data_IF_753816272687
#
_entry.id   IF_753816272687
#
_cell.length_a   1.000
_cell.length_b   1.000
_cell.length_c   1.000
_cell.angle_alpha   90.00
_cell.angle_beta   90.00
_cell.angle_gamma   90.00
#
_symmetry.space_group_name_H-M   'P 1'
#
loop_
_entity.id
_entity.type
_entity.pdbx_description
1 polymer ?
#
# COMPACT_ATOMS: atom_id res chain seq x y z
N UNK A 1 -3.34 16.05 4.17
CA UNK A 1 -2.31 15.87 4.74
C UNK A 1 -2.03 17.61 4.88
N UNK A 2 -1.51 18.48 4.22
CA UNK A 2 -0.61 19.80 4.63
C UNK A 2 -1.46 20.35 5.53
N UNK A 3 -2.93 20.86 5.89
CA UNK A 3 -3.46 21.24 6.88
C UNK A 3 -3.18 21.13 7.76
N UNK A 4 -3.08 19.76 8.25
CA UNK A 4 -2.18 18.76 9.59
C UNK A 4 -1.23 19.60 10.14
N UNK A 5 -0.33 19.71 9.37
CA UNK A 5 0.91 20.30 9.58
C UNK A 5 1.07 21.72 9.97
N UNK A 6 0.14 22.61 8.89
CA UNK A 6 0.28 23.75 9.27
C UNK A 6 -0.99 24.46 10.34
N UNK A 7 -1.76 23.35 10.94
CA UNK A 7 -2.68 23.83 12.32
C UNK A 7 -1.63 23.26 13.78
N UNK A 8 -0.56 22.12 13.39
CA UNK A 8 0.38 22.04 14.33
C UNK A 8 1.36 22.97 14.18
N UNK A 9 1.74 23.56 13.43
CA UNK A 9 3.00 24.61 13.67
C UNK A 9 2.40 25.96 14.20
N UNK A 10 1.00 26.13 13.58
CA UNK A 10 0.18 27.17 14.51
C UNK A 10 0.15 26.69 15.84
N UNK A 11 -0.50 25.89 16.37
CA UNK A 11 -0.77 25.94 17.83
C UNK A 11 0.64 25.65 18.40
N UNK A 12 1.98 25.08 17.67
CA UNK A 12 3.06 25.10 18.38
C UNK A 12 3.91 26.73 19.10
N UNK A 13 3.27 27.55 17.62
CA UNK A 13 3.87 29.29 17.62
C UNK A 13 2.87 29.68 18.74
N UNK A 14 1.73 29.41 18.78
CA UNK A 14 0.72 30.04 20.08
C UNK A 14 1.26 29.83 21.02
N UNK A 15 1.40 28.46 21.74
CA UNK A 15 1.48 28.07 22.99
C UNK A 15 3.13 28.03 23.18
N UNK A 16 4.42 27.98 22.59
CA UNK A 16 5.65 28.40 22.80
C UNK A 16 6.15 29.41 22.55
N UNK A 17 5.59 30.54 21.45
CA UNK A 17 6.02 31.70 21.23
C UNK A 17 6.97 31.35 21.19
N UNK A 18 8.19 32.39 21.27
CA UNK A 18 9.49 32.84 21.00
C UNK A 18 10.15 31.76 21.74
N UNK A 19 10.11 30.80 22.42
CA UNK A 19 10.30 29.50 22.89
C UNK A 19 10.72 28.35 21.99
N UNK A 20 9.42 28.57 20.72
CA UNK A 20 9.78 27.65 19.65
C UNK A 20 10.46 27.97 19.30
N UNK A 21 12.48 26.69 19.03
CA UNK A 21 13.30 27.53 18.95
C UNK A 21 13.69 26.28 17.48
N UNK A 22 12.91 25.56 17.01
CA UNK A 22 12.83 24.53 15.81
C UNK A 22 12.43 25.46 14.43
N UNK A 23 13.50 25.46 13.53
CA UNK A 23 13.60 25.73 12.05
C UNK A 23 12.80 24.48 11.30
N UNK A 24 11.48 24.79 10.75
CA UNK A 24 10.86 23.72 9.95
C UNK A 24 10.82 23.88 8.83
N UNK A 25 11.10 22.84 8.17
CA UNK A 25 10.87 23.12 6.24
C UNK A 25 9.70 22.01 6.29
N UNK A 26 8.78 22.46 5.43
CA UNK A 26 7.79 21.71 4.81
C UNK A 26 8.31 21.52 3.18
N UNK A 27 8.19 20.02 2.76
CA UNK A 27 8.62 19.43 1.34
C UNK A 27 7.15 19.01 0.92
N UNK A 28 6.65 19.22 0.02
CA UNK A 28 5.33 19.03 -0.46
C UNK A 28 5.68 18.15 -1.77
N UNK A 29 5.44 16.91 -2.24
CA UNK A 29 5.76 16.42 -3.22
C UNK A 29 3.89 16.15 -3.84
N UNK A 30 3.72 16.53 -4.68
CA UNK A 30 2.81 15.97 -5.53
C UNK A 30 2.84 14.72 -6.74
N UNK A 31 3.97 14.16 -6.60
CA UNK A 31 4.40 12.95 -8.19
C UNK A 31 4.28 11.49 -6.96
N UNK A 32 4.10 11.48 -6.41
CA UNK A 32 4.35 9.89 -5.43
C UNK A 32 3.22 9.08 -5.81
N UNK A 33 2.06 9.01 -6.53
CA UNK A 33 1.16 8.16 -6.95
C UNK A 33 1.33 7.94 -8.17
N UNK A 34 2.12 9.08 -9.06
CA UNK A 34 2.79 8.37 -10.52
C UNK A 34 4.33 7.99 -10.28
N UNK A 35 5.29 7.49 -9.13
CA UNK A 35 6.16 7.01 -9.12
C UNK A 35 7.29 8.04 -8.82
N UNK A 36 7.18 9.05 -8.56
CA UNK A 36 7.81 10.27 -7.95
C UNK A 36 9.15 10.17 -9.05
N UNK A 37 8.60 10.61 -10.34
CA UNK A 37 10.06 11.23 -11.54
C UNK A 37 10.83 11.96 -11.32
N UNK A 38 10.50 12.88 -10.80
CA UNK A 38 11.18 14.15 -10.55
C UNK A 38 11.66 14.54 -9.28
N UNK A 39 11.83 13.30 -7.97
CA UNK A 39 11.95 13.74 -6.76
C UNK A 39 13.38 13.40 -6.70
N UNK A 40 14.28 12.45 -6.69
CA UNK A 40 15.73 12.59 -6.83
C UNK A 40 16.24 13.48 -7.24
N UNK A 41 15.47 14.23 -8.25
CA UNK A 41 16.74 15.51 -9.19
C UNK A 41 16.38 16.79 -8.07
N UNK A 42 15.32 16.77 -7.87
CA UNK A 42 15.17 17.46 -6.91
C UNK A 42 15.85 17.43 -5.47
N UNK A 43 15.94 16.33 -5.03
CA UNK A 43 16.51 16.30 -3.51
C UNK A 43 18.16 16.60 -4.17
N UNK A 44 18.43 16.58 -5.18
CA UNK A 44 19.93 16.83 -5.52
C UNK A 44 20.66 17.92 -5.75
N UNK A 45 18.77 18.77 -6.31
CA UNK A 45 19.64 20.10 -6.72
C UNK A 45 18.88 21.07 -5.09
N UNK A 46 18.53 20.77 -4.35
CA UNK A 46 17.94 21.47 -2.87
C UNK A 46 18.41 20.97 -1.97
N UNK A 47 19.71 20.24 -1.98
CA UNK A 47 20.04 19.31 -0.94
C UNK A 47 20.43 20.21 0.24
N UNK A 48 21.12 21.29 0.09
CA UNK A 48 21.21 22.24 1.47
C UNK A 48 20.05 22.88 1.34
N UNK A 49 19.22 23.19 1.07
CA UNK A 49 17.91 23.61 1.22
C UNK A 49 17.02 22.82 2.20
N UNK A 50 17.01 21.75 1.85
CA UNK A 50 16.76 20.64 2.53
C UNK A 50 16.98 19.90 3.47
N UNK A 51 18.33 20.34 3.94
CA UNK A 51 19.13 19.20 5.05
C UNK A 51 18.63 19.70 6.72
N UNK A 52 18.32 18.58 7.25
CA UNK A 52 17.72 19.04 7.93
C UNK A 52 17.89 17.77 9.31
N UNK A 53 18.19 17.84 10.74
CA UNK A 53 18.86 17.29 11.61
C UNK A 53 17.83 15.59 11.75
N UNK A 54 16.25 15.94 11.96
CA UNK A 54 15.43 15.65 11.61
C UNK A 54 14.35 15.32 10.13
N UNK A 55 13.92 14.37 9.94
CA UNK A 55 13.07 13.87 8.29
C UNK A 55 11.82 13.67 9.18
N UNK A 56 10.68 13.40 8.90
CA UNK A 56 9.00 13.54 9.26
C UNK A 56 8.24 13.13 8.27
N UNK A 57 8.13 11.68 7.72
CA UNK A 57 7.99 11.47 6.58
C UNK A 57 6.36 10.92 6.79
N UNK A 58 5.31 11.88 6.39
CA UNK A 58 3.93 12.56 6.99
C UNK A 58 3.16 11.89 5.98
N UNK A 59 3.30 10.41 5.22
CA UNK A 59 2.30 9.80 4.41
C UNK A 59 1.47 8.63 4.85
N UNK A 60 0.90 8.46 6.26
CA UNK A 60 0.12 7.79 6.78
C UNK A 60 -1.42 8.17 7.24
N UNK A 61 -2.19 7.76 7.46
CA UNK A 61 -3.52 8.09 8.47
C UNK A 61 -3.18 7.66 10.08
N UNK A 62 -3.90 8.57 10.94
CA UNK A 62 -4.39 7.90 11.99
C UNK A 62 -5.14 6.76 12.14
N UNK A 63 -5.62 5.96 13.42
CA UNK A 63 -6.10 4.39 12.90
C UNK A 63 -7.71 5.28 13.08
N UNK A 64 -8.12 6.16 13.43
CA UNK A 64 -9.48 6.80 13.25
C UNK A 64 -9.56 7.67 13.85
N UNK A 65 -10.61 8.77 13.39
CA UNK A 65 -10.78 9.86 14.04
C UNK A 65 -11.02 9.96 15.44
N UNK A 66 -10.00 10.76 15.84
CA UNK A 66 -10.20 11.08 17.16
C UNK A 66 -9.50 10.32 18.33
N UNK A 67 -8.93 9.34 17.59
CA UNK A 67 -7.58 8.38 17.66
C UNK A 67 -6.68 8.59 17.40
N UNK A 68 -5.55 9.27 17.70
CA UNK A 68 -3.94 9.33 17.84
C UNK A 68 -3.60 8.35 17.48
N UNK A 69 -2.92 7.99 16.40
CA UNK A 69 -1.72 7.01 16.36
C UNK A 69 -0.43 7.38 16.03
N UNK A 70 0.50 6.56 15.95
CA UNK A 70 1.74 6.92 15.45
C UNK A 70 2.32 5.51 14.66
N UNK A 71 2.59 5.27 13.61
CA UNK A 71 2.97 4.19 12.53
C UNK A 71 3.94 3.90 12.72
N UNK A 72 4.42 2.83 13.59
CA UNK A 72 5.76 1.95 14.26
C UNK A 72 6.50 1.58 12.88
N UNK A 73 5.90 1.21 12.15
CA UNK A 73 6.83 0.18 11.17
C UNK A 73 5.54 -0.11 9.61
N UNK A 74 6.28 -0.34 8.97
CA UNK A 74 5.85 -0.73 7.64
C UNK A 74 5.86 -2.21 6.68
N UNK A 75 4.72 -2.18 6.04
CA UNK A 75 5.19 -3.74 5.39
C UNK A 75 6.57 -3.20 4.38
N UNK A 76 6.96 -4.44 4.00
CA UNK A 76 7.59 -4.26 2.53
C UNK A 76 7.13 -4.45 1.71
N UNK A 77 7.45 -3.99 0.19
CA UNK A 77 6.74 -4.02 -1.21
C UNK A 77 7.84 -5.06 -1.40
N UNK A 78 7.74 -5.92 -2.66
CA UNK A 78 8.33 -6.45 -3.63
C UNK A 78 7.56 -6.41 -4.88
N UNK A 79 7.77 -6.26 -6.15
CA UNK A 79 7.04 -6.79 -7.25
C UNK A 79 7.51 -7.49 -8.32
N UNK A 80 7.17 -7.88 -8.98
CA UNK A 80 7.49 -8.46 -10.22
C UNK A 80 6.54 -8.60 -11.30
N UNK A 81 7.34 -9.19 -12.85
CA UNK A 81 5.96 -8.77 -13.78
C UNK A 81 6.05 -10.64 -14.11
N UNK A 82 4.78 -11.01 -14.55
CA UNK A 82 4.54 -12.70 -15.24
C UNK A 82 4.06 -12.54 -15.86
N UNK A 83 4.88 -13.26 -16.84
CA UNK A 83 4.91 -13.42 -18.67
C UNK A 83 4.27 -14.63 -19.07
N UNK A 84 3.27 -14.86 -19.86
CA UNK A 84 2.73 -16.35 -20.29
C UNK A 84 2.62 -16.36 -21.53
N UNK A 85 3.38 -16.97 -22.39
CA UNK A 85 3.74 -17.64 -23.72
C UNK A 85 3.29 -18.45 -24.30
N UNK A 86 2.50 -18.28 -25.25
CA UNK A 86 2.32 -19.98 -25.24
C UNK A 86 2.24 -20.33 -27.47
N UNK A 87 2.94 -19.03 -27.94
CA UNK A 87 2.97 -18.97 -29.16
C UNK A 87 4.16 -18.17 -29.65
N UNK A 88 5.14 -18.35 -30.81
CA UNK A 88 5.48 -17.07 -31.12
C UNK A 88 4.98 -16.19 -31.93
N UNK A 89 4.22 -16.53 -32.54
CA UNK A 89 3.36 -15.35 -32.69
C UNK A 89 1.79 -15.13 -32.61
N UNK A 90 0.95 -14.29 -32.92
CA UNK A 90 -0.38 -13.61 -33.18
C UNK A 90 -1.00 -15.18 -34.31
N UNK A 91 -2.00 -15.72 -33.70
CA UNK A 91 -2.92 -16.35 -34.35
C UNK A 91 -4.44 -16.50 -34.46
N UNK A 92 -4.99 -16.81 -35.65
CA UNK A 92 -6.14 -16.65 -35.92
C UNK A 92 -6.86 -17.66 -34.90
N UNK A 93 -7.98 -17.14 -33.70
CA UNK A 93 -8.29 -18.12 -33.12
C UNK A 93 -9.60 -19.07 -33.19
N UNK A 94 -9.98 -19.06 -35.06
CA UNK A 94 -10.97 -19.52 -35.05
C UNK A 94 -10.44 -21.02 -35.94
N UNK A 95 -9.24 -20.89 -36.43
CA UNK A 95 -8.27 -21.62 -37.28
C UNK A 95 -7.65 -22.54 -36.42
N UNK A 96 -7.13 -22.25 -35.49
CA UNK A 96 -6.25 -22.98 -34.22
C UNK A 96 -6.58 -23.07 -33.22
N UNK A 97 -7.69 -21.98 -32.44
CA UNK A 97 -7.99 -22.46 -31.27
C UNK A 97 -8.49 -23.98 -30.64
N UNK A 98 -9.29 -23.63 -29.68
CA UNK A 98 -9.40 -25.46 -29.03
C UNK A 98 -7.97 -26.09 -28.65
N UNK A 99 -7.33 -26.91 -29.29
CA UNK A 99 -6.28 -27.45 -28.83
C UNK A 99 -4.89 -26.56 -28.53
N UNK A 100 -4.78 -25.40 -28.65
CA UNK A 100 -3.38 -24.63 -28.15
C UNK A 100 -4.23 -23.97 -27.34
N UNK A 101 -3.71 -23.89 -25.80
CA UNK A 101 -3.73 -23.53 -24.42
C UNK A 101 -4.00 -21.63 -24.83
N UNK A 102 -5.09 -21.32 -24.08
CA UNK A 102 -5.51 -19.83 -23.98
C UNK A 102 -4.30 -18.98 -23.03
N UNK A 103 -3.40 -18.11 -23.55
CA UNK A 103 -2.71 -17.60 -22.47
C UNK A 103 -2.84 -16.60 -21.43
N UNK A 104 -4.45 -16.05 -21.62
CA UNK A 104 -5.18 -15.38 -20.59
C UNK A 104 -5.83 -16.14 -19.28
N UNK A 105 -6.55 -17.71 -20.28
CA UNK A 105 -6.31 -18.86 -19.36
C UNK A 105 -5.85 -19.04 -18.37
N UNK A 106 -4.56 -19.37 -18.87
CA UNK A 106 -3.46 -20.05 -18.11
C UNK A 106 -2.75 -19.09 -17.31
N UNK A 107 -2.73 -17.43 -17.48
CA UNK A 107 -2.80 -16.54 -16.49
C UNK A 107 -3.44 -16.70 -15.56
N UNK A 108 -5.10 -16.57 -15.98
CA UNK A 108 -5.92 -16.82 -14.27
C UNK A 108 -5.49 -17.86 -13.77
N UNK A 109 -5.53 -19.58 -14.37
CA UNK A 109 -5.13 -20.19 -13.54
C UNK A 109 -3.91 -20.36 -12.87
N UNK A 110 -2.73 -19.50 -13.45
CA UNK A 110 -1.36 -19.38 -12.49
C UNK A 110 -1.59 -18.49 -11.12
N UNK A 111 -2.66 -17.23 -11.33
CA UNK A 111 -2.98 -16.49 -10.31
C UNK A 111 -4.04 -16.89 -9.44
N UNK A 112 -4.78 -17.55 -9.77
CA UNK A 112 -5.55 -18.70 -9.15
C UNK A 112 -4.82 -19.51 -7.58
N UNK A 113 -3.80 -19.83 -8.47
CA UNK A 113 -2.49 -21.02 -7.44
C UNK A 113 -2.06 -19.99 -6.34
N UNK A 114 -2.42 -18.55 -6.51
CA UNK A 114 -1.35 -17.76 -5.24
C UNK A 114 -1.93 -17.33 -4.08
N UNK A 115 -3.00 -18.35 -4.22
CA UNK A 115 -4.37 -17.96 -3.35
C UNK A 115 -5.03 -19.56 -3.21
N UNK A 116 -5.15 -19.88 -1.68
CA UNK A 116 -6.21 -21.07 -1.22
C UNK A 116 -7.69 -20.86 -1.07
N UNK A 117 -8.10 -21.69 -1.15
CA UNK A 117 -10.05 -21.55 -1.28
C UNK A 117 -10.56 -20.75 -0.43
N UNK A 118 -9.87 -20.33 0.37
CA UNK A 118 -10.33 -19.17 1.47
C UNK A 118 -9.93 -17.63 0.59
N UNK A 119 -8.93 -17.73 -0.06
CA UNK A 119 -8.58 -16.57 -0.44
C UNK A 119 -7.23 -15.90 0.15
N UNK A 120 -6.52 -17.07 1.06
CA UNK A 120 -5.30 -16.71 1.55
C UNK A 120 -4.38 -17.01 0.94
N UNK A 121 -3.15 -16.19 1.01
CA UNK A 121 -1.82 -16.58 0.08
C UNK A 121 -1.19 -17.46 0.29
N UNK A 122 -0.95 -18.30 -1.00
CA UNK A 122 -0.63 -19.47 -0.62
C UNK A 122 0.92 -19.90 -1.36
N UNK A 123 1.09 -18.86 -1.41
CA UNK A 123 3.22 -18.79 -2.20
C UNK A 123 3.49 -19.53 -1.12
N UNK A 124 4.15 -20.56 -1.11
CA UNK A 124 5.49 -21.39 -0.39
C UNK A 124 6.85 -20.60 0.18
N UNK A 125 7.44 -20.30 1.22
CA UNK A 125 8.40 -19.17 1.56
C UNK A 125 8.66 -18.10 1.60
N UNK A 126 6.73 -17.15 1.73
CA UNK A 126 6.78 -16.13 2.24
C UNK A 126 6.68 -15.86 3.93
N UNK A 127 7.42 -14.86 3.61
CA UNK A 127 7.61 -14.76 5.63
C UNK A 127 6.16 -13.96 6.01
N UNK A 128 5.60 -14.39 7.25
CA UNK A 128 4.26 -13.69 7.88
C UNK A 128 4.69 -13.29 8.91
N UNK A 129 4.18 -11.66 9.16
CA UNK A 129 4.43 -10.79 10.17
C UNK A 129 4.05 -11.83 11.64
N UNK A 130 4.42 -11.50 13.13
CA UNK A 130 3.32 -12.08 14.07
C UNK A 130 2.49 -11.67 13.54
N UNK A 131 1.13 -11.97 14.16
CA UNK A 131 -0.17 -11.87 14.59
C UNK A 131 -0.30 -10.18 15.36
N UNK A 132 -1.20 -9.48 14.64
CA UNK A 132 -0.99 -8.15 15.35
C UNK A 132 -1.83 -8.16 16.90
N UNK A 133 -1.37 -7.66 17.61
CA UNK A 133 -2.14 -6.70 19.08
C UNK A 133 -3.57 -6.19 18.78
N UNK A 134 -3.46 -5.29 17.74
CA UNK A 134 -4.48 -4.37 17.36
C UNK A 134 -5.86 -5.38 17.23
N UNK A 135 -6.67 -4.66 17.54
CA UNK A 135 -7.87 -5.18 17.06
C UNK A 135 -8.97 -4.28 15.85
N UNK A 136 -9.43 -4.90 15.08
CA UNK A 136 -10.08 -4.49 14.09
C UNK A 136 -11.47 -4.97 13.88
N UNK A 137 -12.19 -4.53 14.22
CA UNK A 137 -13.60 -5.47 14.17
C UNK A 137 -14.19 -5.45 12.97
N UNK A 138 -14.53 -6.63 12.36
CA UNK A 138 -15.04 -7.00 10.90
C UNK A 138 -15.99 -6.06 10.47
N UNK A 139 -16.85 -5.41 11.57
CA UNK A 139 -18.03 -3.88 11.07
C UNK A 139 -17.16 -2.84 10.81
N UNK A 140 -16.55 -2.86 11.47
CA UNK A 140 -15.49 -1.58 11.81
C UNK A 140 -14.69 -1.54 10.04
N UNK A 141 -14.12 -2.74 9.70
CA UNK A 141 -13.11 -2.63 8.43
C UNK A 141 -14.61 -2.60 7.36
N UNK A 142 -15.57 -3.55 7.18
CA UNK A 142 -16.76 -3.33 6.54
C UNK A 142 -16.95 -1.64 6.01
N UNK A 143 -17.40 -0.88 7.15
CA UNK A 143 -17.79 0.38 7.00
C UNK A 143 -16.58 1.34 6.14
N UNK A 144 -15.06 0.89 6.92
CA UNK A 144 -14.02 2.01 6.53
C UNK A 144 -13.75 1.56 5.09
N UNK A 145 -14.01 0.49 4.76
CA UNK A 145 -13.45 0.05 3.53
C UNK A 145 -14.54 0.00 2.53
N UNK A 146 -16.02 0.09 2.70
CA UNK A 146 -17.04 0.15 2.24
C UNK A 146 -17.12 -0.84 1.11
N UNK A 147 -16.73 -2.32 1.81
CA UNK A 147 -17.39 -3.64 0.98
C UNK A 147 -18.48 -4.31 1.48
N UNK A 148 -19.10 -4.28 0.40
CA UNK A 148 -20.86 -5.03 0.05
C UNK A 148 -20.83 -6.38 1.38
N UNK A 149 -21.42 -6.05 2.29
CA UNK A 149 -22.02 -7.30 3.20
C UNK A 149 -22.04 -8.83 2.86
N UNK A 150 -22.47 -9.00 1.62
CA UNK A 150 -22.65 -9.68 1.00
C UNK A 150 -21.57 -10.61 0.15
N UNK A 151 -20.30 -10.21 0.34
CA UNK A 151 -19.06 -10.31 -0.57
C UNK A 151 -17.97 -10.95 1.19
N UNK A 152 -17.72 -12.45 0.82
CA UNK A 152 -17.00 -12.40 2.17
C UNK A 152 -15.60 -11.93 1.81
N UNK A 153 -14.87 -11.98 3.27
CA UNK A 153 -13.64 -11.38 3.46
C UNK A 153 -12.36 -12.04 3.12
N UNK A 154 -11.61 -12.41 2.22
CA UNK A 154 -10.66 -13.14 2.14
C UNK A 154 -9.51 -13.60 3.65
N UNK A 155 -8.90 -14.82 2.86
CA UNK A 155 -8.12 -15.55 4.09
C UNK A 155 -8.93 -15.87 5.48
N UNK A 156 -8.29 -16.61 6.58
CA UNK A 156 -8.79 -16.65 7.43
C UNK A 156 -7.81 -15.80 8.85
N UNK A 157 -8.39 -16.20 10.05
CA UNK A 157 -7.79 -14.96 11.08
C UNK A 157 -8.64 -13.56 11.36
N UNK A 158 -7.79 -13.04 12.34
CA UNK A 158 -8.69 -11.58 12.62
C UNK A 158 -8.14 -10.78 11.45
N UNK A 159 -9.25 -9.73 11.03
CA UNK A 159 -9.29 -8.63 9.75
C UNK A 159 -7.75 -7.92 9.93
N UNK A 160 -7.37 -7.88 11.37
CA UNK A 160 -6.08 -7.03 11.42
C UNK A 160 -4.62 -7.90 11.16
N UNK A 161 -4.71 -9.70 11.30
CA UNK A 161 -3.71 -10.33 10.61
C UNK A 161 -4.09 -10.23 9.00
N UNK A 162 -5.59 -10.46 8.76
CA UNK A 162 -5.59 -10.47 7.35
C UNK A 162 -4.92 -9.48 6.57
N UNK A 163 -4.77 -8.41 7.43
CA UNK A 163 -4.24 -6.97 6.52
C UNK A 163 -2.90 -6.41 6.36
N UNK A 164 -2.26 -7.06 7.67
CA UNK A 164 -0.72 -6.39 8.23
C UNK A 164 0.95 -7.71 8.39
N UNK A 165 -0.24 -9.17 8.57
CA UNK A 165 0.39 -10.19 8.37
C UNK A 165 1.29 -10.40 7.00
N UNK A 166 0.59 -10.64 5.61
CA UNK A 166 1.20 -11.39 4.39
C UNK A 166 -0.28 -10.87 3.12
N UNK A 167 0.40 -10.02 2.18
CA UNK A 167 -0.52 -9.88 1.32
C UNK A 167 0.31 -9.91 0.16
N UNK A 168 -0.91 -10.14 -1.18
CA UNK A 168 -0.30 -10.32 -2.26
C UNK A 168 -1.36 -9.47 -3.45
N UNK A 169 -1.14 -8.75 -3.85
CA UNK A 169 -1.70 -8.20 -5.31
C UNK A 169 -1.70 -8.29 -6.10
N UNK A 170 -2.49 -8.40 -7.38
CA UNK A 170 -2.21 -8.65 -8.82
C UNK A 170 -2.22 -6.94 -9.26
N UNK A 171 -2.88 -5.88 -9.07
CA UNK A 171 -2.35 -4.38 -9.62
C UNK A 171 -2.97 -3.75 -8.18
N UNK A 172 -3.04 -2.00 -9.05
CA UNK A 172 -3.58 -0.74 -7.81
C UNK A 172 -5.15 -1.01 -8.11
N UNK A 173 -5.60 -1.47 -6.74
CA UNK A 173 -7.20 -1.51 -6.86
C UNK A 173 -7.39 -0.17 -6.34
N UNK A 174 -7.13 0.45 -7.40
CA UNK A 174 -8.25 2.00 -7.82
C UNK A 174 -9.28 2.29 -7.87
#
# INVERSE_FOLDING_TARGET
GILVHLAALAALNETLGEDFKLGVKLFIEGEEEAGSPSFVSFLNTYREELSADYIVVADSANWRAGVPALTTSLRGVASGDIEVRVGSHAIHSGMFGGPMLDAHTLMAQLLATLHDATGAVAVEGLHRAPEPELEYAEADFRNDSGILDTVPLAGTGSVASRLWTCLLYTSDAA
#
